data_IF_076067145597
#
_entry.id   IF_076067145597
#
_cell.length_a   1.000
_cell.length_b   1.000
_cell.length_c   1.000
_cell.angle_alpha   90.00
_cell.angle_beta   90.00
_cell.angle_gamma   90.00
#
_symmetry.space_group_name_H-M   'P 1'
#
loop_
_entity.id
_entity.type
_entity.pdbx_description
1 polymer ?
#
# COMPACT_ATOMS: atom_id res chain seq x y z
N UNK A 1 13.25 9.42 -18.33
CA UNK A 1 13.05 8.54 -17.42
C UNK A 1 11.75 8.14 -16.46
N UNK A 2 11.29 6.94 -16.78
CA UNK A 2 9.76 6.98 -16.19
C UNK A 2 10.06 5.54 -15.26
N UNK A 3 9.54 5.42 -13.94
CA UNK A 3 8.98 4.78 -12.85
C UNK A 3 8.12 5.36 -11.86
N UNK A 4 7.80 4.77 -11.20
CA UNK A 4 6.44 4.65 -10.02
C UNK A 4 6.85 3.80 -8.50
N UNK A 5 6.37 4.43 -8.05
CA UNK A 5 6.50 3.88 -6.51
C UNK A 5 5.12 3.78 -6.09
N UNK A 6 4.76 2.60 -5.41
CA UNK A 6 3.82 2.50 -4.74
C UNK A 6 3.18 2.19 -3.34
N UNK A 7 2.16 2.14 -2.81
CA UNK A 7 2.69 1.75 -1.40
C UNK A 7 0.90 2.08 -0.90
N UNK A 8 0.60 0.66 -0.37
CA UNK A 8 -0.85 0.38 -0.02
C UNK A 8 -1.18 0.49 1.49
N UNK A 9 -2.28 1.01 1.93
CA UNK A 9 -2.96 0.48 3.32
C UNK A 9 -4.06 0.07 3.01
N UNK A 10 -4.19 -1.09 3.86
CA UNK A 10 -5.41 -1.79 4.26
C UNK A 10 -6.23 -1.92 4.89
N UNK A 11 -7.66 -2.41 4.97
CA UNK A 11 -8.98 -2.45 6.18
C UNK A 11 -9.32 -4.29 6.18
N UNK A 12 -9.71 -4.47 6.94
CA UNK A 12 -10.71 -6.01 7.07
C UNK A 12 -11.75 -5.64 5.83
N UNK A 13 -12.00 -6.79 4.95
CA UNK A 13 -13.02 -6.44 3.86
C UNK A 13 -14.66 -6.80 4.55
N UNK A 14 -15.33 -5.71 5.45
CA UNK A 14 -16.34 -6.45 6.54
C UNK A 14 -17.64 -6.66 5.57
N UNK A 15 -17.66 -6.35 4.39
CA UNK A 15 -18.95 -6.51 3.66
C UNK A 15 -18.69 -7.89 3.06
N UNK A 16 -17.20 -8.20 2.48
CA UNK A 16 -17.15 -8.98 2.00
C UNK A 16 -17.02 -10.66 3.13
N UNK A 17 -16.75 -10.21 3.89
CA UNK A 17 -16.90 -11.42 5.57
C UNK A 17 -17.91 -11.08 5.66
N UNK A 18 -19.43 -10.70 5.80
CA UNK A 18 -20.64 -10.80 5.80
C UNK A 18 -21.26 -11.43 4.67
N UNK A 19 -21.09 -11.54 3.62
CA UNK A 19 -21.21 -12.26 2.24
C UNK A 19 -20.65 -13.65 2.55
N UNK A 20 -19.34 -13.79 2.81
CA UNK A 20 -18.61 -15.30 2.80
C UNK A 20 -19.11 -16.46 3.62
N UNK A 21 -19.36 -15.51 4.97
CA UNK A 21 -19.71 -16.39 6.49
C UNK A 21 -21.43 -15.97 6.81
N UNK A 22 -21.82 -15.71 5.97
CA UNK A 22 -23.62 -15.70 6.15
C UNK A 22 -23.94 -14.69 7.04
N UNK A 23 -23.59 -13.73 7.70
CA UNK A 23 -23.28 -13.40 8.98
C UNK A 23 -24.49 -12.08 8.63
N UNK A 24 -25.24 -12.22 9.88
CA UNK A 24 -26.50 -11.29 10.03
C UNK A 24 -26.12 -10.25 10.46
N UNK A 25 -26.83 -8.82 9.69
CA UNK A 25 -26.97 -7.89 10.37
C UNK A 25 -26.62 -6.90 11.44
N UNK A 26 -27.32 -7.86 12.66
CA UNK A 26 -26.77 -7.62 13.84
C UNK A 26 -25.74 -7.70 14.42
N UNK A 27 -25.12 -8.57 14.22
CA UNK A 27 -23.72 -8.83 14.46
C UNK A 27 -22.73 -7.05 14.00
N UNK A 28 -22.01 -6.92 14.69
CA UNK A 28 -21.24 -5.66 14.51
C UNK A 28 -20.25 -5.89 13.88
N UNK A 29 -19.81 -4.73 12.85
CA UNK A 29 -18.40 -4.90 12.08
C UNK A 29 -17.21 -5.21 12.77
N UNK A 30 -17.15 -5.04 13.96
CA UNK A 30 -16.11 -4.88 15.32
C UNK A 30 -15.87 -6.88 15.48
N UNK A 31 -16.96 -7.23 15.22
CA UNK A 31 -17.20 -8.93 15.74
C UNK A 31 -16.87 -9.45 14.53
N UNK A 32 -17.27 -8.92 12.77
CA UNK A 32 -17.11 -9.00 11.70
C UNK A 32 -15.98 -9.42 11.47
N UNK A 33 -14.94 -8.04 12.23
CA UNK A 33 -13.43 -7.88 11.58
C UNK A 33 -12.69 -8.90 12.59
N UNK A 34 -12.99 -9.54 13.97
CA UNK A 34 -12.73 -10.76 14.67
C UNK A 34 -12.94 -11.98 14.01
N UNK A 35 -14.07 -12.39 13.69
CA UNK A 35 -14.19 -13.34 13.00
C UNK A 35 -13.04 -13.56 11.78
N UNK A 36 -12.93 -12.31 10.57
CA UNK A 36 -11.65 -12.69 9.57
C UNK A 36 -10.92 -12.97 11.08
N UNK A 37 -10.13 -12.25 11.61
CA UNK A 37 -9.02 -12.72 12.40
C UNK A 37 -8.77 -13.47 13.19
N UNK A 38 -9.78 -14.28 14.06
CA UNK A 38 -10.16 -15.74 14.60
C UNK A 38 -10.07 -16.80 13.11
N UNK A 39 -10.41 -16.51 11.97
CA UNK A 39 -10.10 -17.74 10.99
C UNK A 39 -8.47 -17.98 10.88
N UNK A 40 -8.17 -16.54 10.34
CA UNK A 40 -6.72 -16.32 10.15
C UNK A 40 -5.78 -17.41 11.66
N UNK A 41 -6.66 -17.11 12.97
CA UNK A 41 -5.77 -17.82 13.81
C UNK A 41 -6.04 -19.50 13.94
N UNK A 42 -7.18 -19.91 13.88
CA UNK A 42 -7.69 -20.88 14.32
C UNK A 42 -7.54 -22.74 13.60
N UNK A 43 -7.34 -22.22 11.98
CA UNK A 43 -6.84 -23.24 11.50
C UNK A 43 -5.53 -23.74 11.86
N UNK A 44 -5.54 -24.76 12.67
CA UNK A 44 -3.92 -25.24 13.40
C UNK A 44 -3.43 -25.96 11.69
N UNK A 45 -2.81 -25.86 11.27
CA UNK A 45 -1.94 -25.91 10.43
C UNK A 45 -1.88 -25.71 8.97
N UNK A 46 -2.91 -24.78 8.80
CA UNK A 46 -2.37 -24.05 7.43
C UNK A 46 -2.63 -22.71 7.67
N UNK A 47 -1.95 -22.16 7.10
CA UNK A 47 -1.42 -20.39 6.88
C UNK A 47 -3.02 -19.78 6.40
N UNK A 48 -3.74 -19.32 6.87
CA UNK A 48 -5.13 -18.60 6.27
C UNK A 48 -4.51 -17.72 5.42
N UNK A 49 -2.89 -16.94 5.56
CA UNK A 49 -2.42 -15.96 4.58
C UNK A 49 -2.80 -16.28 3.24
N UNK A 50 -3.36 -17.53 2.44
CA UNK A 50 -3.53 -17.25 1.44
C UNK A 50 -5.17 -16.64 0.95
N UNK A 51 -6.12 -16.21 2.39
CA UNK A 51 -7.40 -15.61 2.24
C UNK A 51 -6.63 -14.51 2.35
N UNK A 52 -6.01 -13.76 2.53
CA UNK A 52 -5.36 -12.32 3.27
C UNK A 52 -6.01 -11.67 1.56
N UNK A 53 -5.83 -11.87 0.63
CA UNK A 53 -6.41 -11.14 -0.61
C UNK A 53 -7.98 -11.02 -0.65
N UNK A 54 -8.57 -11.77 -0.33
CA UNK A 54 -9.65 -12.21 -0.20
C UNK A 54 -10.82 -11.26 1.39
N UNK A 55 -9.98 -11.17 2.28
CA UNK A 55 -10.50 -10.56 3.12
C UNK A 55 -9.74 -9.15 4.32
N UNK A 56 -8.99 -8.60 2.95
CA UNK A 56 -8.17 -7.11 3.03
C UNK A 56 -8.98 -6.76 1.97
N UNK A 57 -9.30 -5.06 2.24
CA UNK A 57 -10.04 -4.03 1.15
C UNK A 57 -8.96 -3.16 1.36
N UNK A 58 -8.09 -2.53 -0.01
CA UNK A 58 -7.56 -1.18 -0.10
C UNK A 58 -8.41 0.01 0.43
N UNK A 59 -7.78 0.80 1.18
CA UNK A 59 -8.28 2.01 2.07
C UNK A 59 -7.29 3.29 1.87
N UNK A 60 -6.04 2.91 0.97
CA UNK A 60 -5.11 4.11 1.04
C UNK A 60 -4.56 3.19 -0.18
N UNK A 61 -4.26 4.16 -1.56
CA UNK A 61 -2.83 3.91 -1.91
C UNK A 61 -2.41 5.70 -2.54
N UNK A 62 -1.47 5.23 -2.37
CA UNK A 62 -0.56 6.23 -2.43
C UNK A 62 0.52 5.99 -3.56
N UNK A 63 1.13 6.60 -4.50
CA UNK A 63 2.29 6.48 -5.79
C UNK A 63 2.89 7.87 -5.77
N UNK A 64 4.35 8.03 -6.34
CA UNK A 64 4.96 8.74 -6.83
C UNK A 64 4.89 7.93 -8.23
N UNK A 65 4.51 9.06 -9.05
CA UNK A 65 4.92 9.01 -10.56
C UNK A 65 6.02 9.78 -11.10
N UNK A 66 7.37 9.47 -11.49
CA UNK A 66 8.62 10.10 -12.16
C UNK A 66 8.62 10.19 -13.63
N UNK A 67 8.28 10.85 -14.14
CA UNK A 67 8.47 10.92 -15.60
C UNK A 67 9.18 12.09 -16.34
N UNK A 68 10.58 11.81 -16.54
CA UNK A 68 11.39 12.69 -17.47
C UNK A 68 12.11 13.82 -16.13
N UNK A 69 12.37 13.48 -15.32
CA UNK A 69 12.90 14.04 -13.47
C UNK A 69 11.79 14.60 -13.40
N UNK A 70 10.65 14.97 -13.70
CA UNK A 70 9.45 15.51 -13.25
C UNK A 70 8.65 14.87 -11.99
N UNK A 71 8.36 14.67 -10.60
CA UNK A 71 8.06 13.76 -9.92
C UNK A 71 6.21 13.89 -9.75
N UNK A 72 6.12 13.72 -9.43
CA UNK A 72 4.41 13.82 -8.67
C UNK A 72 3.42 12.58 -7.70
N UNK A 73 3.27 13.51 -6.70
CA UNK A 73 2.95 12.31 -5.46
C UNK A 73 1.02 12.05 -6.01
N UNK A 74 0.54 11.08 -5.97
CA UNK A 74 -0.66 10.47 -5.94
C UNK A 74 -1.20 10.17 -5.15
N UNK A 75 -2.17 10.40 -4.79
CA UNK A 75 -2.89 9.98 -3.09
C UNK A 75 -4.16 9.41 -3.45
N UNK A 76 -4.96 8.46 -3.01
CA UNK A 76 -6.37 7.99 -3.65
C UNK A 76 -6.27 7.22 -1.99
N UNK A 77 -7.88 7.27 -1.25
CA UNK A 77 -8.45 6.88 -0.13
C UNK A 77 -10.05 6.41 -0.37
N UNK A 78 -10.47 5.76 0.61
CA UNK A 78 -11.64 6.21 0.52
C UNK A 78 -12.41 6.79 1.82
N UNK A 79 -12.20 7.86 2.24
CA UNK A 79 -13.10 8.50 2.40
C UNK A 79 -14.31 9.38 1.95
N UNK A 80 -13.83 9.49 1.08
CA UNK A 80 -15.09 9.87 0.09
C UNK A 80 -15.50 9.03 -1.00
N UNK A 81 -15.01 7.63 -1.64
CA UNK A 81 -15.23 7.00 -2.50
C UNK A 81 -15.13 5.97 -1.76
N UNK A 82 -15.72 4.43 -2.68
CA UNK A 82 -16.23 3.45 -2.45
C UNK A 82 -14.59 2.90 -2.84
N UNK A 83 -14.23 1.45 -2.32
CA UNK A 83 -13.02 0.61 -2.89
C UNK A 83 -13.06 0.69 -4.26
N UNK A 84 -14.09 0.27 -5.33
CA UNK A 84 -14.44 0.06 -6.72
C UNK A 84 -13.95 1.51 -7.20
N UNK A 85 -14.32 2.65 -6.70
CA UNK A 85 -13.62 3.86 -6.83
C UNK A 85 -12.01 4.28 -7.33
N UNK A 86 -11.75 3.79 -6.37
CA UNK A 86 -10.40 3.78 -5.85
C UNK A 86 -9.51 2.86 -6.90
N UNK A 87 -10.33 1.78 -7.13
CA UNK A 87 -9.07 1.03 -7.68
C UNK A 87 -9.68 0.92 -9.13
N UNK A 88 -10.65 1.50 -9.45
CA UNK A 88 -10.85 2.79 -10.97
C UNK A 88 -9.88 3.86 -11.17
N UNK A 89 -9.72 4.71 -10.08
CA UNK A 89 -8.52 5.46 -9.68
C UNK A 89 -7.45 5.65 -10.14
N UNK A 90 -6.78 4.42 -9.64
CA UNK A 90 -5.34 3.74 -9.57
C UNK A 90 -5.30 2.95 -11.21
N UNK A 91 -6.21 2.21 -11.93
CA UNK A 91 -6.06 1.37 -12.75
C UNK A 91 -4.94 1.39 -13.81
N UNK A 92 -5.68 2.56 -14.55
CA UNK A 92 -4.97 3.03 -16.18
C UNK A 92 -3.39 3.97 -15.78
N UNK A 93 -3.07 3.95 -14.13
CA UNK A 93 -1.91 4.55 -13.69
C UNK A 93 -0.72 3.49 -13.69
N UNK A 94 -1.28 1.84 -13.52
CA UNK A 94 -0.80 0.88 -13.26
C UNK A 94 -0.84 -0.21 -14.64
N UNK A 95 -1.73 -0.26 -15.26
CA UNK A 95 -2.02 -0.89 -16.46
C UNK A 95 -1.14 -1.19 -17.44
N UNK A 96 -0.38 -2.17 -17.34
CA UNK A 96 0.45 -2.64 -18.51
C UNK A 96 2.14 -1.30 -17.91
N UNK A 97 2.14 -1.38 -16.82
CA UNK A 97 3.08 -0.74 -16.66
C UNK A 97 3.92 -1.22 -15.14
N UNK A 98 5.60 -1.36 -15.01
CA UNK A 98 5.91 -1.84 -13.74
C UNK A 98 5.83 -0.73 -13.03
N UNK A 99 5.17 -0.94 -11.47
CA UNK A 99 5.84 -0.02 -9.83
C UNK A 99 6.42 -0.60 -9.21
N UNK A 100 7.60 -0.25 -8.46
CA UNK A 100 8.05 -0.35 -7.42
C UNK A 100 7.45 -0.39 -6.29
N UNK A 101 7.52 -1.20 -5.44
CA UNK A 101 6.96 -1.18 -3.75
C UNK A 101 7.68 -1.62 -2.87
N UNK A 102 7.49 -1.47 -1.36
CA UNK A 102 7.91 -2.45 -0.23
C UNK A 102 6.26 -3.42 0.22
N UNK A 103 6.64 -4.84 0.09
CA UNK A 103 5.57 -5.49 -0.20
C UNK A 103 5.64 -6.08 1.45
N UNK A 104 6.41 -6.37 1.83
CA UNK A 104 6.61 -6.66 3.34
C UNK A 104 6.00 -8.30 3.32
N UNK A 105 6.08 -8.74 2.57
CA UNK A 105 5.49 -10.48 2.73
C UNK A 105 3.98 -9.85 2.23
N UNK A 106 3.09 -8.85 2.26
CA UNK A 106 1.63 -8.86 2.08
C UNK A 106 1.38 -9.52 0.45
N UNK A 107 2.03 -9.75 -0.50
CA UNK A 107 1.68 -10.17 -2.15
C UNK A 107 0.42 -8.99 -2.19
N UNK A 108 1.03 -7.45 -2.35
CA UNK A 108 0.50 -6.35 -3.03
C UNK A 108 -0.31 -6.57 -4.12
N UNK A 109 0.73 -7.34 -5.10
CA UNK A 109 -0.07 -7.48 -6.77
C UNK A 109 -1.28 -8.51 -6.48
N UNK A 110 -1.49 -10.02 -5.53
CA UNK A 110 -1.96 -10.33 -5.70
C UNK A 110 -3.36 -10.11 -4.81
N UNK A 111 -3.05 -9.33 -4.05
CA UNK A 111 -3.97 -8.57 -3.30
C UNK A 111 -5.17 -7.70 -4.52
N UNK A 112 -3.72 -6.41 -4.73
CA UNK A 112 -4.87 -5.39 -5.85
C UNK A 112 -5.45 -6.36 -7.05
N UNK A 113 -4.85 -7.21 -7.65
CA UNK A 113 -5.53 -8.65 -8.34
C UNK A 113 -6.98 -9.22 -7.96
N UNK A 114 -6.79 -9.91 -7.03
CA UNK A 114 -8.13 -10.19 -6.12
C UNK A 114 -9.20 -9.31 -5.83
N UNK A 115 -9.05 -7.58 -5.28
CA UNK A 115 -9.42 -6.43 -5.48
C UNK A 115 -10.20 -6.41 -6.66
N UNK A 116 -9.44 -6.20 -7.92
CA UNK A 116 -10.33 -5.94 -9.17
C UNK A 116 -11.09 -6.86 -9.86
N UNK A 117 -10.45 -8.00 -9.15
CA UNK A 117 -11.60 -9.52 -9.46
C UNK A 117 -12.90 -9.56 -8.94
N UNK A 118 -12.93 -8.69 -7.80
CA UNK A 118 -14.11 -8.73 -6.40
C UNK A 118 -15.26 -7.74 -6.99
N UNK A 119 -13.98 -6.51 -7.51
CA UNK A 119 -15.15 -4.99 -8.00
C UNK A 119 -15.37 -4.95 -9.54
N UNK A 120 -15.17 -6.39 -10.09
CA UNK A 120 -15.06 -6.11 -11.91
C UNK A 120 -14.25 -5.40 -12.36
N UNK A 121 -13.44 -5.06 -12.15
CA UNK A 121 -12.83 -3.92 -12.62
C UNK A 121 -11.30 -4.60 -13.20
N UNK A 122 -10.98 -3.44 -14.55
CA UNK A 122 -9.93 -4.04 -15.14
C UNK A 122 -8.82 -3.34 -15.10
N UNK A 123 -7.70 -4.73 -14.86
CA UNK A 123 -6.43 -4.35 -14.29
C UNK A 123 -5.59 -5.25 -15.15
N UNK A 124 -5.48 -5.40 -16.41
CA UNK A 124 -5.16 -6.17 -17.63
C UNK A 124 -3.53 -6.70 -17.46
N UNK A 125 -2.82 -5.94 -17.00
CA UNK A 125 -1.44 -5.89 -16.80
C UNK A 125 -0.77 -5.49 -15.97
N UNK A 126 -0.92 -5.95 -14.86
CA UNK A 126 -0.55 -4.67 -13.23
C UNK A 126 1.14 -6.35 -13.18
N UNK A 127 2.11 -5.48 -12.34
CA UNK A 127 3.16 -5.78 -12.65
C UNK A 127 4.10 -4.75 -11.09
N UNK A 128 4.07 -5.30 -10.42
CA UNK A 128 4.68 -4.76 -9.48
C UNK A 128 6.44 -5.90 -8.56
N UNK A 129 7.28 -4.68 -8.73
CA UNK A 129 8.56 -5.37 -8.50
C UNK A 129 8.80 -4.79 -6.63
N UNK A 130 9.15 -5.67 -5.98
CA UNK A 130 8.99 -5.73 -4.31
C UNK A 130 11.15 -4.86 -4.69
N UNK A 131 10.59 -3.77 -4.28
CA UNK A 131 12.42 -3.09 -3.57
C UNK A 131 13.52 -4.11 -3.09
N UNK A 132 12.70 -4.92 -2.24
CA UNK A 132 13.49 -6.06 -1.45
C UNK A 132 14.23 -6.57 -2.52
N UNK A 133 13.59 -6.94 -3.35
CA UNK A 133 14.12 -8.27 -4.81
C UNK A 133 15.25 -7.60 -4.92
N UNK A 134 15.32 -6.16 -5.27
CA UNK A 134 16.55 -5.51 -5.82
C UNK A 134 17.27 -4.99 -5.11
N UNK A 135 17.17 -5.38 -3.66
CA UNK A 135 18.43 -5.75 -2.27
C UNK A 135 18.91 -7.28 -2.89
N UNK A 136 18.32 -7.75 -3.13
CA UNK A 136 18.60 -9.32 -3.12
C UNK A 136 18.14 -9.83 -1.67
N UNK A 137 16.89 -9.29 -1.21
CA UNK A 137 16.15 -9.67 0.31
C UNK A 137 14.88 -10.99 -0.43
N UNK A 138 14.60 -11.38 0.20
CA UNK A 138 13.06 -12.08 -0.19
C UNK A 138 11.81 -10.76 0.73
N UNK A 139 10.89 -10.31 0.07
CA UNK A 139 9.70 -9.85 0.78
C UNK A 139 9.23 -10.31 2.01
N UNK A 140 9.60 -9.51 3.11
CA UNK A 140 8.80 -9.92 4.70
C UNK A 140 10.11 -10.60 5.72
N UNK A 141 11.46 -10.50 4.66
CA UNK A 141 13.00 -10.72 5.73
C UNK A 141 13.47 -10.07 6.49
N UNK A 142 12.68 -8.43 5.92
CA UNK A 142 13.33 -7.35 6.84
C UNK A 142 12.30 -6.48 6.39
N UNK A 143 11.83 -5.49 7.35
CA UNK A 143 10.68 -4.67 7.17
C UNK A 143 11.37 -3.39 6.97
N UNK A 144 10.51 -2.93 6.24
CA UNK A 144 10.79 -1.04 5.76
C UNK A 144 11.64 -0.07 6.91
N UNK A 145 10.60 -0.33 7.93
CA UNK A 145 11.36 0.41 9.12
C UNK A 145 13.05 0.43 9.35
N UNK A 146 13.03 -1.03 9.25
CA UNK A 146 14.59 -1.58 9.85
C UNK A 146 15.62 -0.56 8.22
N UNK A 147 15.08 -1.43 7.13
CA UNK A 147 15.99 -0.83 6.20
C UNK A 147 16.41 0.77 6.09
N UNK A 148 14.76 1.48 6.35
CA UNK A 148 14.82 2.90 5.84
C UNK A 148 15.89 3.47 7.02
N UNK A 149 15.81 3.13 8.04
CA UNK A 149 16.32 3.50 9.81
C UNK A 149 17.94 3.22 9.52
N UNK A 150 18.49 2.37 8.56
CA UNK A 150 20.04 2.29 8.45
C UNK A 150 20.51 3.36 7.33
N UNK A 151 19.45 3.89 6.64
CA UNK A 151 19.81 4.90 6.05
C UNK A 151 19.83 6.15 6.44
N UNK A 152 19.33 6.22 7.66
CA UNK A 152 18.47 7.65 8.25
C UNK A 152 17.23 7.85 7.73
N UNK A 153 16.10 7.13 7.53
CA UNK A 153 14.92 7.64 6.22
C UNK A 153 14.10 7.45 7.67
N UNK A 154 12.98 8.00 7.87
CA UNK A 154 11.85 7.71 8.95
C UNK A 154 10.57 7.11 8.02
N UNK A 155 9.96 5.64 8.72
CA UNK A 155 9.25 5.25 7.98
C UNK A 155 8.44 4.55 9.58
N UNK A 156 7.18 4.28 9.27
CA UNK A 156 6.26 3.38 9.72
C UNK A 156 6.35 1.63 9.69
N UNK A 157 6.05 1.31 10.77
CA UNK A 157 6.04 0.03 11.19
C UNK A 157 4.49 -0.83 10.17
N UNK A 158 4.86 -1.21 9.33
CA UNK A 158 3.63 -2.13 8.98
C UNK A 158 3.10 -2.76 10.08
N UNK A 159 1.35 -2.29 9.88
CA UNK A 159 0.47 -2.81 11.08
C UNK A 159 -0.52 -3.68 10.28
N UNK A 160 -1.33 -5.15 10.92
CA UNK A 160 -2.00 -5.55 10.68
C UNK A 160 -3.05 -4.64 10.43
N UNK A 161 -4.28 -5.22 9.28
CA UNK A 161 -5.60 -5.05 9.29
C UNK A 161 -6.38 -4.88 10.64
N UNK A 162 -5.98 -6.18 11.79
CA UNK A 162 -7.02 -5.40 13.14
C UNK A 162 -6.63 -3.97 13.65
N UNK A 163 -5.07 -3.58 13.59
CA UNK A 163 -4.35 -2.45 14.05
C UNK A 163 -4.86 -1.28 13.37
N UNK A 164 -5.01 -1.24 11.80
CA UNK A 164 -5.08 -0.42 11.15
C UNK A 164 -7.16 -0.49 11.40
N UNK A 165 -7.51 -0.90 11.35
CA UNK A 165 -8.91 -1.06 11.85
C UNK A 165 -9.33 -0.19 13.07
N UNK A 166 -8.72 -0.73 14.09
CA UNK A 166 -8.64 -0.02 15.32
C UNK A 166 -8.36 1.64 15.38
N UNK A 167 -7.20 2.05 14.36
CA UNK A 167 -6.76 3.30 14.00
C UNK A 167 -8.15 4.06 12.91
N UNK A 168 -8.61 3.50 12.06
CA UNK A 168 -9.41 3.57 11.33
C UNK A 168 -11.02 4.03 12.44
N UNK A 169 -11.50 3.29 13.16
CA UNK A 169 -12.82 3.02 13.69
C UNK A 169 -12.46 4.14 14.48
N UNK A 170 -11.47 4.89 15.13
CA UNK A 170 -10.76 5.92 16.17
C UNK A 170 -10.73 7.39 15.44
N UNK A 171 -9.93 7.49 14.59
CA UNK A 171 -9.33 8.54 14.29
C UNK A 171 -9.79 8.87 13.03
N UNK A 172 -10.66 7.50 11.95
CA UNK A 172 -10.60 8.14 10.72
C UNK A 172 -9.36 7.89 9.60
N UNK A 173 -9.80 8.31 8.19
CA UNK A 173 -8.46 7.82 7.41
C UNK A 173 -7.39 8.07 7.47
N UNK A 174 -7.08 9.40 7.55
CA UNK A 174 -6.27 10.65 8.23
C UNK A 174 -5.12 10.07 8.27
N UNK A 175 -5.02 9.34 9.58
CA UNK A 175 -3.67 8.73 10.33
C UNK A 175 -3.13 7.34 9.31
N UNK A 176 -4.36 6.95 8.82
CA UNK A 176 -3.87 5.73 7.59
C UNK A 176 -2.95 6.16 6.39
N UNK A 177 -3.47 7.82 5.96
CA UNK A 177 -2.94 8.59 4.57
C UNK A 177 -1.33 8.80 4.88
N UNK A 178 -1.40 9.30 6.11
CA UNK A 178 0.15 9.78 6.99
C UNK A 178 0.99 8.84 6.33
N UNK A 179 0.51 7.90 7.24
CA UNK A 179 1.26 6.39 7.21
C UNK A 179 1.81 6.14 5.88
N UNK A 180 0.76 5.50 4.75
CA UNK A 180 0.73 5.32 3.86
C UNK A 180 1.73 6.53 2.84
N UNK A 181 1.74 7.59 3.03
CA UNK A 181 2.41 8.67 2.30
C UNK A 181 3.67 8.60 2.66
N UNK A 182 4.16 8.46 4.03
CA UNK A 182 5.44 8.35 4.85
C UNK A 182 6.49 6.90 4.25
N UNK A 183 5.36 5.76 4.35
CA UNK A 183 6.06 4.69 4.25
C UNK A 183 5.95 4.64 2.37
N UNK A 184 5.68 5.40 1.59
CA UNK A 184 5.55 5.18 0.07
C UNK A 184 6.89 5.93 -0.17
N UNK A 185 6.74 7.39 1.02
CA UNK A 185 8.44 7.57 1.02
C UNK A 185 9.78 7.40 0.88
N UNK A 186 9.29 6.39 2.13
CA UNK A 186 10.56 5.52 2.29
C UNK A 186 10.75 4.82 1.33
N UNK A 187 9.83 4.32 0.79
CA UNK A 187 9.71 2.81 -0.03
C UNK A 187 10.82 3.27 -1.37
N UNK A 188 10.28 4.63 -1.37
CA UNK A 188 10.88 5.79 -2.75
C UNK A 188 12.14 6.12 -2.71
N UNK A 189 12.69 6.45 -1.14
CA UNK A 189 14.10 6.68 -0.87
C UNK A 189 15.20 5.47 -0.90
N UNK A 190 14.86 4.59 -0.31
CA UNK A 190 15.33 3.14 -0.27
C UNK A 190 15.65 3.07 -1.79
N UNK A 191 14.84 2.75 -2.21
CA UNK A 191 14.66 2.13 -4.21
C UNK A 191 15.83 3.62 -5.29
N UNK A 192 15.71 4.71 -4.81
CA UNK A 192 16.85 5.37 -5.82
C UNK A 192 17.81 5.16 -5.31
N UNK A 193 17.97 5.06 -3.68
CA UNK A 193 19.43 4.48 -3.50
C UNK A 193 20.11 3.51 -4.16
N UNK A 194 18.84 2.31 -4.15
CA UNK A 194 19.53 1.30 -4.75
C UNK A 194 19.29 1.43 -6.18
N UNK A 195 18.92 2.09 -6.49
CA UNK A 195 18.91 2.67 -8.10
C UNK A 195 20.57 2.70 -8.54
N UNK A 196 21.37 4.41 -7.79
CA UNK A 196 22.37 4.86 -7.61
C UNK A 196 23.15 3.65 -7.70
N UNK A 197 23.05 2.72 -6.68
CA UNK A 197 24.28 1.88 -6.40
C UNK A 197 24.33 0.44 -6.94
N UNK A 198 23.08 0.80 -8.08
CA UNK A 198 23.08 -0.08 -9.06
C UNK A 198 23.44 0.85 -10.57
N UNK A 199 24.61 1.70 -10.50
CA UNK A 199 24.86 2.52 -12.17
C UNK A 199 22.99 2.64 -12.87
N UNK A 200 22.20 2.65 -12.18
CA UNK A 200 21.08 3.14 -13.04
C UNK A 200 20.51 4.52 -13.41
N UNK A 201 20.96 5.45 -12.20
CA UNK A 201 20.96 6.70 -11.88
C UNK A 201 22.04 7.21 -11.67
N UNK A 202 22.76 8.30 -12.07
CA UNK A 202 23.49 9.45 -11.33
C UNK A 202 23.68 9.47 -10.16
N UNK A 203 24.51 10.26 -9.29
CA UNK A 203 24.40 10.21 -7.66
C UNK A 203 23.34 11.98 -7.76
N UNK A 204 23.65 12.79 -8.77
CA UNK A 204 22.93 13.86 -9.17
C UNK A 204 21.00 13.70 -9.52
N UNK A 205 21.47 12.73 -10.12
CA UNK A 205 20.21 12.12 -9.85
C UNK A 205 18.97 11.65 -8.92
N UNK A 206 20.18 11.04 -8.63
CA UNK A 206 19.50 10.62 -7.03
C UNK A 206 19.31 11.40 -6.28
N UNK A 207 19.64 12.50 -5.86
CA UNK A 207 19.88 13.65 -4.75
C UNK A 207 18.71 14.08 -5.63
N UNK A 208 18.37 14.66 -6.66
CA UNK A 208 17.47 15.62 -7.35
C UNK A 208 16.13 15.30 -7.09
N UNK A 209 15.92 13.79 -7.42
CA UNK A 209 14.40 13.28 -7.08
C UNK A 209 13.98 12.80 -5.50
N UNK A 210 15.30 12.34 -5.01
CA UNK A 210 15.15 12.18 -3.87
C UNK A 210 14.51 13.75 -2.97
N UNK A 211 15.04 14.50 -3.17
CA UNK A 211 14.21 15.95 -3.16
C UNK A 211 13.14 16.02 -3.48
N UNK A 212 12.71 15.86 -4.45
CA UNK A 212 11.82 16.47 -5.37
C UNK A 212 10.47 15.49 -4.72
N UNK A 213 10.99 14.08 -4.37
CA UNK A 213 9.93 13.07 -3.58
C UNK A 213 9.94 13.90 -2.16
N UNK A 214 10.25 14.52 -1.75
CA UNK A 214 10.48 14.98 -0.06
C UNK A 214 9.42 16.10 -0.11
N UNK A 215 9.70 17.23 -1.17
CA UNK A 215 9.25 18.15 -0.98
C UNK A 215 8.16 18.02 -1.04
N UNK A 216 7.53 16.57 -2.55
CA UNK A 216 5.84 16.23 -2.80
C UNK A 216 5.38 16.08 -1.33
N UNK A 217 5.88 15.12 -0.62
CA UNK A 217 5.16 14.40 0.38
C UNK A 217 4.98 15.44 1.51
N UNK A 218 6.01 16.14 1.75
CA UNK A 218 6.03 17.37 2.68
C UNK A 218 4.82 18.29 2.37
N UNK A 219 4.64 18.86 1.50
CA UNK A 219 3.99 19.52 0.75
C UNK A 219 2.52 19.06 0.29
N UNK A 220 2.55 17.39 0.70
CA UNK A 220 0.91 17.07 -0.03
C UNK A 220 -0.18 17.89 1.31
N UNK A 221 -1.28 18.66 1.01
CA UNK A 221 -2.22 19.22 1.54
C UNK A 221 -2.79 17.92 1.93
N UNK A 222 -2.45 17.56 2.88
CA UNK A 222 -3.62 16.11 3.56
C UNK A 222 -4.87 17.20 3.63
N UNK A 223 -5.89 17.16 3.07
CA UNK A 223 -7.23 17.36 2.47
C UNK A 223 -7.08 18.97 3.68
N UNK A 224 -7.02 19.98 3.54
CA UNK A 224 -7.57 20.76 4.02
C UNK A 224 -9.05 20.94 3.58
N UNK A 225 -9.61 20.32 4.48
CA UNK A 225 -11.36 19.63 4.24
C UNK A 225 -11.83 21.01 4.62
N UNK A 226 -11.81 22.35 3.18
CA UNK A 226 -12.64 23.32 3.72
C UNK A 226 -14.68 22.39 2.92
N UNK A 227 -15.21 22.43 3.83
CA UNK A 227 -16.64 22.39 4.05
C UNK A 227 -16.99 21.32 4.62
#
# INVERSE_FOLDING_TARGET
MNMRFIYCQTLPDIDGARALYDLDESISDKQVAKIIFHHHTQEQGRDAAFLAPFQAMLSVVAMFEIRDFETRLVITDIADRSEMELLAAIAPRLDGQQALCWDDGHQLEALIKTRALVHAESLMDLQLQPVEEMLSLRPGDVGLVQMAGRLGITAHKTISDESAWDVYRKEGITPLVDRCRENLLATTLVGLRKMWLADLIDEDECDELSEACRVHANNYPGESRNK
#
